data_IF_711140180452
#
_entry.id   IF_711140180452
#
_cell.length_a   1.000
_cell.length_b   1.000
_cell.length_c   1.000
_cell.angle_alpha   90.00
_cell.angle_beta   90.00
_cell.angle_gamma   90.00
#
_symmetry.space_group_name_H-M   'P 1'
#
loop_
_entity.id
_entity.type
_entity.pdbx_description
1 polymer ?
#
# COMPACT_ATOMS: atom_id res chain seq x y z
N UNK A 1 21.63 -22.67 23.60
CA UNK A 1 21.23 -22.12 22.48
C UNK A 1 20.35 -21.14 22.85
N UNK A 2 21.05 -19.84 22.13
CA UNK A 2 20.42 -18.69 22.24
C UNK A 2 18.72 -18.64 22.04
N UNK A 3 17.88 -18.30 23.21
CA UNK A 3 16.47 -17.86 22.88
C UNK A 3 16.67 -16.95 21.76
N UNK A 4 15.96 -17.21 20.51
CA UNK A 4 15.73 -16.69 19.39
C UNK A 4 14.17 -16.55 19.19
N UNK A 5 13.49 -14.81 19.24
CA UNK A 5 12.07 -14.65 18.92
C UNK A 5 12.49 -13.71 18.08
N UNK A 6 10.90 -13.70 17.16
CA UNK A 6 10.64 -12.53 16.87
C UNK A 6 9.62 -11.32 16.47
N UNK A 7 10.30 -10.01 15.95
CA UNK A 7 9.98 -9.26 16.01
C UNK A 7 8.61 -9.27 15.49
N UNK A 8 7.36 -8.25 16.77
CA UNK A 8 6.44 -8.55 15.65
C UNK A 8 5.80 -7.06 14.71
N UNK A 9 7.13 -6.35 14.62
CA UNK A 9 7.05 -5.16 13.34
C UNK A 9 7.53 -5.67 12.28
N UNK A 10 8.69 -6.13 12.08
CA UNK A 10 9.78 -5.99 11.32
C UNK A 10 9.91 -7.56 11.19
N UNK A 11 9.32 -8.40 11.54
CA UNK A 11 9.30 -9.89 11.75
C UNK A 11 10.79 -10.52 11.61
N UNK A 12 11.80 -9.45 11.64
CA UNK A 12 13.31 -10.25 11.85
C UNK A 12 12.88 -11.06 13.11
N UNK A 13 14.08 -12.35 13.25
CA UNK A 13 14.70 -13.13 14.08
C UNK A 13 15.60 -13.07 14.71
N UNK A 14 15.46 -12.22 16.14
CA UNK A 14 16.49 -12.01 16.74
C UNK A 14 16.82 -12.49 17.95
N UNK A 15 17.92 -12.17 18.79
CA UNK A 15 18.31 -12.97 20.18
C UNK A 15 17.48 -12.13 21.02
N UNK A 16 16.98 -13.03 22.31
CA UNK A 16 15.95 -12.06 22.96
C UNK A 16 16.67 -11.02 23.24
N UNK A 17 17.59 -11.19 23.92
CA UNK A 17 18.79 -9.87 24.33
C UNK A 17 18.75 -8.57 23.91
N UNK A 18 18.27 -8.45 22.44
CA UNK A 18 17.72 -7.16 21.46
C UNK A 18 16.33 -6.98 21.47
N UNK A 19 15.49 -7.99 22.42
CA UNK A 19 14.21 -7.64 21.96
C UNK A 19 13.84 -6.75 23.06
N UNK A 20 13.08 -6.01 23.14
CA UNK A 20 11.85 -5.68 24.73
C UNK A 20 10.63 -5.64 24.28
N UNK A 21 10.16 -5.75 25.56
CA UNK A 21 8.46 -5.71 25.37
C UNK A 21 7.77 -4.32 25.58
N UNK A 22 6.85 -3.61 24.97
CA UNK A 22 6.19 -2.69 24.78
C UNK A 22 5.15 -2.76 26.16
N UNK A 23 5.32 -1.33 26.78
CA UNK A 23 4.63 -2.00 28.22
C UNK A 23 2.99 -1.15 27.66
N UNK A 24 2.96 -1.02 26.53
CA UNK A 24 1.38 -1.08 26.12
C UNK A 24 0.67 -2.06 25.65
N UNK A 25 1.52 -3.13 24.40
CA UNK A 25 0.84 -4.25 23.94
C UNK A 25 1.51 -5.54 24.52
N UNK A 26 2.05 -5.14 25.35
CA UNK A 26 3.28 -6.32 26.02
C UNK A 26 3.88 -7.30 24.99
N UNK A 27 3.88 -7.30 24.03
CA UNK A 27 4.64 -7.79 22.63
C UNK A 27 6.08 -7.46 22.60
N UNK A 28 6.69 -8.16 21.93
CA UNK A 28 8.45 -8.40 21.72
C UNK A 28 8.48 -7.59 20.73
N UNK A 29 9.47 -6.29 20.19
CA UNK A 29 10.35 -5.53 19.56
C UNK A 29 11.45 -5.46 19.30
N UNK A 30 12.28 -5.51 18.49
CA UNK A 30 13.72 -4.88 18.34
C UNK A 30 13.67 -3.27 18.62
N UNK A 31 14.71 -2.58 19.13
CA UNK A 31 15.23 -1.78 19.86
C UNK A 31 14.72 -0.68 18.41
N UNK A 32 15.08 -0.79 16.73
CA UNK A 32 14.66 0.06 15.88
C UNK A 32 13.14 0.06 15.96
N UNK A 33 12.27 -0.73 16.06
CA UNK A 33 10.82 -0.52 16.12
C UNK A 33 10.43 -0.56 17.76
N UNK A 34 10.92 0.63 18.76
CA UNK A 34 10.66 1.23 19.58
C UNK A 34 10.84 2.55 19.60
N UNK A 35 10.74 3.42 20.60
CA UNK A 35 10.64 4.78 20.92
C UNK A 35 10.15 4.83 22.44
N UNK A 36 10.65 5.30 23.15
CA UNK A 36 10.65 6.51 24.35
C UNK A 36 9.35 6.77 24.72
N UNK A 37 8.29 7.27 25.10
CA UNK A 37 7.39 7.95 25.56
C UNK A 37 7.46 9.53 25.11
N UNK A 38 7.29 9.79 23.87
CA UNK A 38 7.87 11.06 23.84
C UNK A 38 6.93 12.76 24.52
N UNK A 39 5.58 12.16 25.10
CA UNK A 39 4.50 12.80 25.63
C UNK A 39 4.81 13.03 26.82
N UNK A 40 5.23 11.73 27.69
CA UNK A 40 6.05 12.12 29.04
C UNK A 40 7.36 12.79 29.39
N UNK A 41 8.25 11.99 28.43
CA UNK A 41 10.04 12.69 28.42
C UNK A 41 9.93 11.79 29.31
N UNK A 42 9.66 10.14 29.28
CA UNK A 42 10.31 9.44 30.17
C UNK A 42 10.34 8.34 29.36
N UNK A 43 12.28 8.17 29.78
CA UNK A 43 13.26 7.43 28.75
C UNK A 43 12.86 6.09 29.45
N UNK A 44 12.54 5.75 30.49
CA UNK A 44 12.02 4.60 31.36
C UNK A 44 10.68 3.60 30.33
N UNK A 45 9.52 5.00 29.95
CA UNK A 45 8.50 3.38 29.07
C UNK A 45 9.07 3.70 27.92
N UNK A 46 9.16 2.17 27.45
CA UNK A 46 9.66 1.83 25.67
C UNK A 46 8.01 1.65 25.07
N UNK A 47 7.67 2.19 24.20
CA UNK A 47 6.45 1.51 22.95
C UNK A 47 7.48 1.56 21.82
N UNK A 48 6.20 0.24 21.37
CA UNK A 48 6.46 0.06 19.68
C UNK A 48 6.37 1.02 18.83
N UNK A 49 6.57 0.92 17.92
CA UNK A 49 5.68 2.31 16.65
C UNK A 49 4.73 2.40 16.48
N UNK A 50 3.82 1.27 16.53
CA UNK A 50 2.19 1.37 16.37
C UNK A 50 1.64 1.88 17.44
N UNK A 51 2.17 1.70 18.69
CA UNK A 51 1.55 2.19 20.41
C UNK A 51 1.74 3.26 20.34
N UNK A 52 2.91 4.07 19.93
CA UNK A 52 3.68 4.85 20.03
C UNK A 52 2.96 6.16 18.58
N UNK A 53 2.30 5.54 17.51
CA UNK A 53 1.35 6.27 16.55
C UNK A 53 0.62 6.49 17.45
N UNK A 54 -0.28 5.62 18.01
CA UNK A 54 -1.23 5.84 18.79
C UNK A 54 -1.44 6.90 20.04
N UNK A 55 -0.32 6.87 20.40
CA UNK A 55 -0.63 7.98 21.55
C UNK A 55 0.03 9.41 20.61
N UNK A 56 0.61 9.52 19.71
CA UNK A 56 0.80 10.83 18.90
C UNK A 56 -0.12 11.40 18.12
N UNK A 57 -0.68 11.01 17.46
CA UNK A 57 -1.78 10.83 16.34
C UNK A 57 -2.61 9.97 16.86
N UNK A 58 -3.78 10.05 18.04
CA UNK A 58 -5.20 9.79 18.09
C UNK A 58 -5.83 9.84 17.14
N UNK A 59 -6.22 8.57 16.24
CA UNK A 59 -8.01 8.86 15.50
C UNK A 59 -8.68 9.92 16.44
N UNK A 60 -9.07 10.80 15.74
CA UNK A 60 -9.74 11.49 16.25
C UNK A 60 -11.43 10.74 16.16
N UNK A 61 -11.70 10.81 17.29
CA UNK A 61 -12.65 10.17 18.31
C UNK A 61 -13.85 11.16 17.40
N UNK A 62 -14.77 10.71 16.37
CA UNK A 62 -15.82 11.03 16.07
C UNK A 62 -16.87 11.40 17.41
N UNK A 63 -17.70 12.12 17.43
CA UNK A 63 -19.04 12.51 18.65
C UNK A 63 -19.51 11.24 18.94
N UNK A 64 -19.70 10.53 17.58
CA UNK A 64 -20.74 9.35 18.04
C UNK A 64 -19.84 7.94 18.18
N UNK A 65 -18.57 7.46 17.94
CA UNK A 65 -17.44 7.05 18.09
C UNK A 65 -17.64 5.67 19.15
N UNK A 66 -17.91 6.40 20.72
CA UNK A 66 -18.77 5.66 21.45
C UNK A 66 -19.82 4.65 21.15
N UNK A 67 -20.39 5.12 20.75
CA UNK A 67 -21.85 4.09 19.98
C UNK A 67 -20.87 3.73 19.15
N UNK A 68 -20.75 3.60 18.18
CA UNK A 68 -19.99 2.79 16.76
C UNK A 68 -19.44 1.47 17.73
N UNK A 69 -18.29 1.65 19.04
CA UNK A 69 -17.72 0.69 19.52
C UNK A 69 -18.75 -0.41 20.58
N UNK A 70 -20.10 0.31 20.52
CA UNK A 70 -20.99 -0.29 22.00
C UNK A 70 -21.47 -1.07 20.68
N UNK A 71 -21.81 -0.83 19.50
CA UNK A 71 -22.66 -1.75 18.46
C UNK A 71 -21.69 -2.57 17.83
N UNK A 72 -20.36 -1.98 17.63
CA UNK A 72 -19.60 -3.44 17.23
C UNK A 72 -19.51 -4.39 17.98
N UNK A 73 -19.72 -3.93 19.38
CA UNK A 73 -19.39 -5.18 20.65
C UNK A 73 -20.35 -6.00 20.57
N UNK A 74 -21.75 -5.11 20.76
CA UNK A 74 -23.11 -5.85 20.65
C UNK A 74 -23.33 -6.92 19.55
N UNK A 75 -22.50 -6.54 18.35
CA UNK A 75 -22.64 -7.51 17.09
C UNK A 75 -22.40 -8.95 16.98
N UNK A 76 -21.36 -9.17 18.69
CA UNK A 76 -20.60 -10.50 18.50
C UNK A 76 -21.75 -11.43 19.22
N UNK A 77 -22.77 -10.87 20.18
CA UNK A 77 -23.71 -11.41 20.55
C UNK A 77 -25.34 -11.35 20.28
N UNK A 78 -25.77 -10.18 18.89
CA UNK A 78 -27.34 -10.06 18.50
C UNK A 78 -27.40 -9.52 17.42
N UNK A 79 -28.37 -9.76 16.94
CA UNK A 79 -28.41 -9.29 15.12
C UNK A 79 -29.27 -8.30 15.60
N UNK A 80 -30.52 -7.74 16.37
CA UNK A 80 -31.45 -6.58 16.75
C UNK A 80 -30.57 -5.72 17.77
N UNK A 81 -30.61 -4.80 18.00
CA UNK A 81 -30.58 -4.37 19.77
C UNK A 81 -31.54 -2.97 19.58
N UNK A 82 -32.33 -2.50 20.71
CA UNK A 82 -33.11 -1.91 20.95
C UNK A 82 -32.11 -1.27 22.01
N UNK A 83 -32.29 0.48 21.98
CA UNK A 83 -31.82 1.43 22.33
C UNK A 83 -32.20 2.75 22.75
N UNK A 84 -32.82 3.03 24.21
CA UNK A 84 -33.54 4.24 24.48
C UNK A 84 -32.40 5.30 24.23
N UNK A 85 -33.36 6.75 23.57
CA UNK A 85 -32.11 7.81 23.45
C UNK A 85 -31.47 7.86 24.94
N UNK A 86 -32.21 7.97 26.02
CA UNK A 86 -30.90 8.05 27.62
C UNK A 86 -30.26 7.26 27.23
N UNK A 87 -30.02 6.25 26.96
CA UNK A 87 -28.43 4.96 26.96
C UNK A 87 -28.12 5.75 25.76
N UNK A 88 -28.32 5.89 24.59
CA UNK A 88 -27.81 6.83 23.14
C UNK A 88 -26.75 7.68 24.03
N UNK A 89 -27.54 9.08 24.86
CA UNK A 89 -26.56 10.29 25.54
C UNK A 89 -25.64 9.60 26.11
N UNK A 90 -26.06 8.33 27.40
CA UNK A 90 -25.28 7.95 28.29
C UNK A 90 -24.10 7.17 27.58
N UNK A 91 -24.29 6.32 26.14
CA UNK A 91 -22.85 5.80 25.76
C UNK A 91 -22.34 6.74 25.06
N UNK A 92 -22.87 7.61 24.10
CA UNK A 92 -22.09 9.08 23.73
C UNK A 92 -21.15 9.80 24.62
N UNK A 93 -21.66 9.89 25.80
CA UNK A 93 -21.15 10.70 26.80
C UNK A 93 -21.05 11.96 26.43
N UNK A 94 -22.25 12.25 25.59
CA UNK A 94 -22.78 13.83 24.95
C UNK A 94 -24.22 13.45 24.84
N UNK A 95 -24.93 14.76 25.20
CA UNK A 95 -26.54 15.11 24.94
C UNK A 95 -26.62 14.76 23.34
N UNK A 96 -27.92 13.93 22.15
CA UNK A 96 -28.12 14.20 21.40
C UNK A 96 -29.02 15.64 20.96
N UNK A 97 -28.47 16.20 19.83
CA UNK A 97 -29.17 17.17 19.23
C UNK A 97 -30.45 17.07 19.36
N UNK A 98 -31.55 18.31 19.43
CA UNK A 98 -32.45 18.30 19.59
C UNK A 98 -33.53 17.30 18.23
N UNK A 99 -32.43 17.77 17.21
CA UNK A 99 -33.46 17.43 15.92
C UNK A 99 -33.86 15.83 15.55
N UNK A 100 -32.68 14.73 16.48
CA UNK A 100 -32.86 13.95 17.21
C UNK A 100 -34.00 13.41 17.87
N UNK A 101 -34.61 14.23 18.66
CA UNK A 101 -35.95 13.87 19.57
C UNK A 101 -37.21 14.20 18.29
N UNK A 102 -36.87 15.00 17.54
CA UNK A 102 -38.16 15.91 16.52
C UNK A 102 -38.27 15.38 15.79
N UNK A 103 -37.39 14.33 14.84
CA UNK A 103 -37.29 14.14 13.50
C UNK A 103 -36.89 13.08 13.17
N UNK A 104 -37.43 11.81 12.69
CA UNK A 104 -37.25 10.51 12.37
C UNK A 104 -36.15 10.62 10.79
N UNK A 105 -36.12 11.58 10.20
CA UNK A 105 -35.28 11.86 9.09
C UNK A 105 -33.89 12.20 9.69
N UNK A 106 -33.38 12.78 11.20
CA UNK A 106 -31.81 12.35 11.62
C UNK A 106 -31.75 10.99 12.28
N UNK A 107 -32.68 9.88 11.92
CA UNK A 107 -32.23 8.58 12.21
C UNK A 107 -32.08 8.07 10.89
N UNK A 108 -32.16 8.62 9.42
CA UNK A 108 -31.50 8.17 8.28
C UNK A 108 -30.34 7.32 7.79
N UNK A 109 -30.52 6.45 7.33
CA UNK A 109 -28.85 5.75 7.08
C UNK A 109 -28.32 6.24 6.01
N UNK A 110 -28.21 7.38 5.44
CA UNK A 110 -27.09 8.22 5.13
C UNK A 110 -25.75 8.52 5.28
N UNK A 111 -25.00 7.83 4.62
CA UNK A 111 -23.50 7.68 4.97
C UNK A 111 -22.80 9.01 5.16
N UNK A 112 -23.44 10.21 4.04
CA UNK A 112 -23.25 11.26 4.51
C UNK A 112 -23.28 12.41 5.70
N UNK A 113 -24.19 11.84 6.69
CA UNK A 113 -24.02 12.29 7.65
C UNK A 113 -23.23 11.41 8.94
N UNK A 114 -22.54 12.24 9.67
CA UNK A 114 -21.73 11.88 10.86
C UNK A 114 -22.26 11.21 11.94
N UNK A 115 -23.54 11.39 12.35
CA UNK A 115 -24.73 10.76 13.41
C UNK A 115 -24.31 9.00 12.38
N UNK A 116 -25.13 8.98 11.17
CA UNK A 116 -25.12 7.95 10.42
C UNK A 116 -24.64 6.84 10.35
N UNK A 117 -22.75 7.36 9.75
CA UNK A 117 -21.79 7.34 9.65
C UNK A 117 -21.06 5.93 10.81
N UNK A 118 -21.68 6.63 12.19
CA UNK A 118 -21.23 5.62 13.48
C UNK A 118 -21.94 4.33 13.27
N UNK A 119 -23.25 4.26 12.89
CA UNK A 119 -24.18 2.56 12.97
C UNK A 119 -23.45 1.84 11.72
N UNK A 120 -23.33 3.03 10.47
CA UNK A 120 -22.94 1.98 9.63
C UNK A 120 -21.82 1.71 9.48
N UNK A 121 -20.76 2.34 9.81
CA UNK A 121 -19.44 1.93 10.50
C UNK A 121 -19.43 0.93 11.04
N UNK A 122 -20.41 0.63 12.04
CA UNK A 122 -20.46 -0.91 12.75
C UNK A 122 -21.48 -1.83 12.39
N UNK A 123 -22.03 -1.63 11.08
CA UNK A 123 -22.12 -2.88 9.96
C UNK A 123 -23.72 -2.55 10.73
N UNK A 124 -24.30 -1.71 10.80
CA UNK A 124 -25.74 -2.15 11.50
C UNK A 124 -26.78 -0.57 11.00
N UNK A 125 -28.03 -0.95 10.85
CA UNK A 125 -28.87 -0.10 10.24
C UNK A 125 -30.10 0.43 11.40
N UNK A 126 -30.24 1.60 11.40
CA UNK A 126 -31.33 1.99 11.72
C UNK A 126 -32.64 0.87 11.05
N UNK A 127 -33.86 0.48 11.83
CA UNK A 127 -34.80 -0.21 11.34
C UNK A 127 -36.21 0.29 12.00
N UNK A 128 -36.39 0.55 13.03
CA UNK A 128 -37.47 1.32 13.34
C UNK A 128 -37.19 2.44 14.33
N UNK A 129 -38.02 3.51 14.14
CA UNK A 129 -37.65 4.39 15.46
C UNK A 129 -39.17 4.84 16.06
N UNK A 130 -38.90 4.86 17.28
CA UNK A 130 -40.48 5.29 18.50
C UNK A 130 -39.93 6.87 18.94
N UNK A 131 -40.45 8.11 18.49
CA UNK A 131 -40.28 8.77 19.17
C UNK A 131 -41.19 9.31 20.07
N UNK A 132 -41.92 8.87 20.46
CA UNK A 132 -43.05 9.10 21.74
C UNK A 132 -42.65 8.09 22.97
N UNK A 133 -41.92 6.68 22.40
CA UNK A 133 -41.63 5.81 23.54
C UNK A 133 -39.85 6.18 23.58
N UNK A 134 -39.21 6.95 23.18
CA UNK A 134 -38.05 7.12 22.53
C UNK A 134 -37.21 6.29 22.66
N UNK A 135 -37.31 5.66 21.82
CA UNK A 135 -36.02 4.29 21.23
C UNK A 135 -35.63 4.04 19.98
N UNK A 136 -34.76 3.41 19.47
CA UNK A 136 -34.62 3.16 18.26
C UNK A 136 -34.21 1.68 18.07
N UNK A 137 -34.42 1.09 17.33
CA UNK A 137 -33.97 -0.83 17.21
C UNK A 137 -33.06 -0.57 15.97
N UNK A 138 -31.73 -1.09 16.45
CA UNK A 138 -30.51 -1.13 15.46
C UNK A 138 -30.60 -2.85 14.94
N UNK A 139 -30.67 -3.11 13.15
CA UNK A 139 -30.63 -4.14 13.29
C UNK A 139 -29.05 -4.48 12.09
N UNK A 140 -28.76 -5.70 12.60
CA UNK A 140 -27.09 -5.44 11.94
C UNK A 140 -27.46 -6.10 10.38
N UNK A 141 -26.79 -5.50 9.96
CA UNK A 141 -26.85 -5.69 8.44
C UNK A 141 -26.08 -6.90 8.11
N UNK A 142 -26.84 -8.20 7.52
CA UNK A 142 -26.47 -9.52 7.01
C UNK A 142 -25.44 -9.75 5.56
N UNK A 143 -25.53 -8.39 5.63
CA UNK A 143 -24.59 -8.59 3.84
C UNK A 143 -23.29 -8.48 4.39
N UNK A 144 -22.90 -8.99 5.20
CA UNK A 144 -21.56 -10.20 5.02
C UNK A 144 -21.64 -11.27 3.81
N UNK A 145 -21.82 -10.90 2.48
CA UNK A 145 -20.70 -11.09 1.36
C UNK A 145 -19.68 -10.67 1.89
N UNK A 146 -18.98 -11.84 2.90
CA UNK A 146 -17.45 -11.69 3.54
C UNK A 146 -16.65 -11.22 2.16
N UNK A 147 -16.61 -9.88 1.52
CA UNK A 147 -15.13 -9.62 0.79
C UNK A 147 -14.09 -10.31 2.28
N UNK A 148 -14.31 -10.85 2.17
CA UNK A 148 -12.61 -11.78 2.84
C UNK A 148 -12.28 -10.95 2.02
N UNK A 149 -11.47 -9.57 2.49
CA UNK A 149 -9.95 -9.30 2.52
C UNK A 149 -9.30 -10.89 2.04
N UNK A 150 -9.62 -11.87 1.75
CA UNK A 150 -8.17 -12.38 1.28
C UNK A 150 -7.00 -11.28 1.54
N UNK A 151 -6.49 -11.17 2.25
CA UNK A 151 -5.33 -10.81 2.85
C UNK A 151 -4.84 -11.42 1.63
N UNK A 152 -4.22 -11.01 0.81
CA UNK A 152 -3.31 -11.93 -0.48
C UNK A 152 -2.39 -11.88 0.35
N UNK A 153 -2.21 -13.36 1.01
CA UNK A 153 -1.20 -13.98 1.75
C UNK A 153 -0.11 -13.63 0.64
N UNK A 154 0.57 -12.89 0.52
CA UNK A 154 1.58 -12.37 -0.31
C UNK A 154 2.51 -13.59 -0.20
N UNK A 155 2.48 -14.62 -1.22
CA UNK A 155 3.07 -15.41 -1.73
C UNK A 155 4.18 -14.60 -2.46
N UNK A 156 5.26 -14.65 -1.56
CA UNK A 156 6.25 -13.77 -1.61
C UNK A 156 6.49 -13.08 -0.11
N UNK A 157 7.18 -13.38 0.45
CA UNK A 157 8.18 -12.54 1.83
C UNK A 157 8.56 -11.28 0.97
N UNK A 158 8.42 -10.41 1.80
CA UNK A 158 8.64 -9.19 1.10
C UNK A 158 10.28 -9.26 2.01
N UNK A 159 11.14 -9.53 0.74
CA UNK A 159 12.45 -9.10 1.22
C UNK A 159 12.63 -7.72 2.23
N UNK A 160 13.32 -7.35 3.56
CA UNK A 160 13.23 -6.60 4.32
C UNK A 160 13.79 -5.58 3.98
N UNK A 161 14.90 -5.60 2.00
CA UNK A 161 15.43 -4.19 1.34
C UNK A 161 15.40 -4.38 -0.43
N UNK A 162 13.95 -4.27 -0.59
CA UNK A 162 14.03 -3.80 -1.87
C UNK A 162 14.43 -2.68 -2.12
N UNK A 163 15.48 -2.74 -2.47
CA UNK A 163 16.37 -1.33 -3.35
C UNK A 163 15.84 -0.52 -4.17
N UNK A 164 15.73 0.82 -3.81
CA UNK A 164 15.33 1.52 -4.42
C UNK A 164 15.75 1.22 -6.07
N UNK A 165 14.76 1.28 -7.36
CA UNK A 165 14.76 0.57 -8.75
C UNK A 165 15.80 1.88 -8.95
N UNK A 166 17.17 2.14 -8.87
CA UNK A 166 18.26 2.44 -9.72
C UNK A 166 18.06 2.58 -11.10
N UNK A 167 17.77 3.40 -12.01
CA UNK A 167 17.37 2.99 -13.31
C UNK A 167 18.95 2.81 -13.75
N UNK A 168 19.23 1.67 -13.70
CA UNK A 168 20.50 1.25 -14.75
C UNK A 168 20.44 1.96 -16.10
N UNK A 169 21.77 3.39 -16.65
CA UNK A 169 21.55 3.93 -17.77
C UNK A 169 21.16 2.98 -18.67
N UNK A 170 20.53 2.67 -19.67
CA UNK A 170 20.30 1.79 -20.96
C UNK A 170 21.69 2.05 -21.54
N UNK A 171 22.50 1.51 -21.50
CA UNK A 171 23.54 1.72 -22.58
C UNK A 171 23.05 1.73 -24.40
N UNK A 172 23.41 2.87 -24.45
CA UNK A 172 23.22 3.38 -26.01
C UNK A 172 23.18 2.37 -26.66
N UNK A 173 22.59 1.26 -27.55
CA UNK A 173 23.03 0.41 -28.28
C UNK A 173 22.71 0.61 -29.47
N UNK A 174 23.49 0.66 -30.78
CA UNK A 174 23.64 1.94 -31.77
C UNK A 174 22.53 0.82 -32.52
N UNK A 175 21.91 1.95 -33.75
CA UNK A 175 20.68 1.99 -34.46
C UNK A 175 21.31 1.06 -35.32
N UNK A 176 20.01 -0.48 -35.66
CA UNK A 176 19.99 -1.44 -36.62
C UNK A 176 20.99 -0.13 -38.11
N UNK A 177 20.90 0.49 -38.45
CA UNK A 177 20.95 1.58 -39.04
C UNK A 177 22.55 1.74 -39.21
N UNK A 178 23.05 2.19 -37.94
CA UNK A 178 24.42 2.52 -37.56
C UNK A 178 25.50 0.70 -38.02
N UNK A 179 24.48 -0.09 -37.26
CA UNK A 179 25.51 -1.11 -37.45
C UNK A 179 25.40 -1.67 -38.77
N UNK A 180 24.69 -1.11 -39.62
CA UNK A 180 24.60 -2.35 -40.89
C UNK A 180 25.60 -1.41 -41.97
N UNK A 181 25.50 0.19 -41.59
CA UNK A 181 26.90 1.20 -41.82
C UNK A 181 28.39 0.47 -41.81
N UNK A 182 28.34 0.32 -40.71
CA UNK A 182 29.65 -0.33 -40.21
C UNK A 182 30.01 -1.44 -40.70
N UNK A 183 29.20 -2.45 -40.61
CA UNK A 183 29.42 -3.93 -41.36
C UNK A 183 29.85 -3.89 -42.78
N UNK A 184 28.99 -3.02 -43.65
CA UNK A 184 29.18 -2.80 -44.74
C UNK A 184 30.68 -2.09 -45.03
N UNK A 185 30.90 -0.87 -44.11
CA UNK A 185 32.52 -0.60 -44.52
C UNK A 185 33.42 -1.44 -44.10
N UNK A 186 33.58 -2.54 -42.93
CA UNK A 186 34.11 -3.40 -42.65
C UNK A 186 34.48 -3.91 -43.43
N UNK A 187 33.29 -4.79 -44.45
CA UNK A 187 33.06 -5.69 -45.73
C UNK A 187 34.07 -4.99 -46.35
N UNK A 188 33.81 -3.33 -47.12
CA UNK A 188 34.77 -3.00 -48.19
C UNK A 188 36.11 -3.02 -47.84
N UNK A 189 36.58 -2.72 -46.17
CA UNK A 189 37.86 -2.75 -45.99
C UNK A 189 38.40 -3.96 -46.40
N UNK A 190 37.87 -5.12 -45.69
CA UNK A 190 38.29 -6.69 -46.38
C UNK A 190 38.41 -7.18 -47.43
N UNK A 191 37.34 -6.54 -48.45
CA UNK A 191 37.22 -6.62 -49.92
C UNK A 191 38.88 -5.58 -50.46
N UNK A 192 39.11 -4.53 -50.09
CA UNK A 192 40.36 -3.45 -50.67
C UNK A 192 41.45 -4.51 -49.88
N UNK A 193 42.00 -4.92 -48.74
CA UNK A 193 42.52 -5.66 -48.29
C UNK A 193 43.06 -7.01 -49.28
N UNK A 194 42.10 -7.58 -50.00
CA UNK A 194 41.90 -8.77 -50.33
C UNK A 194 42.13 -8.55 -51.51
N UNK A 195 41.90 -7.21 -52.50
CA UNK A 195 42.42 -7.19 -53.86
C UNK A 195 43.76 -7.02 -54.34
N UNK A 196 44.45 -7.43 -55.00
CA UNK A 196 45.66 -7.62 -55.36
C UNK A 196 46.06 -6.02 -55.88
N UNK A 197 47.30 -6.07 -55.86
CA UNK A 197 47.69 -4.50 -56.44
C UNK A 197 47.60 -4.89 -58.35
N UNK A 198 46.84 -3.97 -58.74
CA UNK A 198 46.63 -3.94 -60.31
C UNK A 198 48.21 -3.87 -61.04
N UNK A 199 48.58 -4.10 -62.00
CA UNK A 199 49.66 -3.92 -62.10
C UNK A 199 49.22 -2.85 -63.74
N UNK A 200 49.39 -1.47 -64.15
CA UNK A 200 49.67 -1.00 -65.31
C UNK A 200 49.91 -1.68 -66.40
N UNK A 201 48.28 -2.52 -67.25
CA UNK A 201 48.58 -2.89 -68.59
C UNK A 201 47.72 -4.29 -68.88
N UNK A 202 46.78 -4.80 -67.35
CA UNK A 202 45.75 -5.49 -67.65
C UNK A 202 43.94 -5.01 -67.70
N UNK A 203 44.31 -5.15 -69.30
CA UNK A 203 42.60 -4.62 -69.73
C UNK A 203 41.57 -5.91 -69.50
N UNK A 204 41.56 -6.02 -68.25
CA UNK A 204 40.03 -7.28 -68.19
C UNK A 204 39.21 -5.99 -67.47
N UNK A 205 37.97 -6.05 -68.18
CA UNK A 205 36.73 -5.13 -67.69
C UNK A 205 36.10 -6.01 -66.24
N UNK A 206 35.80 -5.15 -65.29
CA UNK A 206 35.52 -5.41 -64.20
C UNK A 206 34.28 -6.13 -64.18
N UNK A 207 34.36 -6.85 -63.16
CA UNK A 207 33.00 -8.12 -63.46
C UNK A 207 31.13 -7.18 -62.98
N UNK A 208 30.57 -7.82 -63.26
CA UNK A 208 29.07 -7.34 -63.11
C UNK A 208 28.76 -7.04 -61.73
N UNK A 209 29.37 -7.64 -60.94
CA UNK A 209 29.09 -7.83 -59.23
C UNK A 209 29.84 -6.55 -58.81
N UNK A 210 30.95 -5.75 -59.51
CA UNK A 210 31.69 -4.77 -58.79
C UNK A 210 30.93 -3.48 -58.81
N UNK A 211 30.45 -3.79 -60.51
CA UNK A 211 29.73 -2.32 -60.54
C UNK A 211 28.39 -2.04 -60.41
N UNK A 212 28.04 -3.03 -59.45
CA UNK A 212 27.01 -2.64 -58.56
C UNK A 212 27.06 -2.41 -56.83
N UNK A 213 28.00 -2.38 -56.69
CA UNK A 213 28.31 -1.48 -55.44
C UNK A 213 28.41 0.01 -55.56
N UNK A 214 28.01 0.51 -54.18
CA UNK A 214 27.49 1.41 -53.41
C UNK A 214 29.65 2.49 -53.62
N UNK A 215 29.40 3.04 -54.64
CA UNK A 215 30.69 3.75 -54.62
C UNK A 215 31.12 4.45 -53.32
N UNK A 216 32.57 4.36 -52.95
CA UNK A 216 33.16 5.08 -51.53
C UNK A 216 32.48 6.43 -51.16
N UNK A 217 32.27 7.32 -52.42
CA UNK A 217 32.23 8.23 -52.11
C UNK A 217 31.11 9.43 -52.40
N UNK A 218 30.03 8.30 -52.89
CA UNK A 218 28.79 8.67 -52.56
C UNK A 218 28.11 8.61 -51.09
N UNK A 219 27.98 9.77 -50.47
CA UNK A 219 26.81 9.73 -49.33
C UNK A 219 25.22 9.13 -49.63
N UNK A 220 25.32 8.51 -48.56
CA UNK A 220 23.46 7.77 -48.91
C UNK A 220 22.86 8.71 -48.41
N UNK A 221 21.65 8.72 -49.20
CA UNK A 221 20.08 9.53 -48.82
C UNK A 221 19.68 8.59 -47.95
#
# INVERSE_FOLDING_TARGET
>A
MPLKDECCLCKRVLPYSYLRRCQRCGHLYCRDCMVSDVTTSDFKRMFCLHCARKIVSPQPFSKYGALTRHLKFRSAFTNTVKLSFAEIDGIISDNLPMSAYKTESWWSNMPTNAHAKAWLDAGWNVHEINLKEGYVVFKKINNLKTKRYRRKVSRGEIKPFTPVRVRIPKSNKPSKTRVSKLYARLKNLERQRASLPTYPGSFKPKPKHEKILFKPEKKPQ
#
